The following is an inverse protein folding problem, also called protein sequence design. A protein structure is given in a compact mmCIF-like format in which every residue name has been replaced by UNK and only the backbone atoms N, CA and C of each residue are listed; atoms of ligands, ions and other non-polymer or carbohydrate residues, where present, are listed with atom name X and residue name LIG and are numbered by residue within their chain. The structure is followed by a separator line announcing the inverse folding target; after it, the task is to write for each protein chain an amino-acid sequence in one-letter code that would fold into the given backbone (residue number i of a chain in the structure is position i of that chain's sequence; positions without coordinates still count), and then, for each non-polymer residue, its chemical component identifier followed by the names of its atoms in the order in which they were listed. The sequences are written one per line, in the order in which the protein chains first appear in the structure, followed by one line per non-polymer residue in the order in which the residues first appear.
data_IF_594452564929
#
_entry.id   IF_594452564929
#
_cell.length_a   1.000
_cell.length_b   1.000
_cell.length_c   1.000
_cell.angle_alpha   90.00
_cell.angle_beta   90.00
_cell.angle_gamma   90.00
#
_symmetry.space_group_name_H-M   'P 1'
#
loop_
_entity.id
_entity.type
_entity.pdbx_description
1 polymer ?
#
# COMPACT_ATOMS: atom_id res chain seq x y z
N UNK A 1 -11.27 -14.86 3.22
CA UNK A 1 -12.39 -14.38 4.18
C UNK A 1 -12.77 -13.05 4.63
N UNK A 2 -11.57 -12.47 4.81
CA UNK A 2 -11.23 -10.72 5.28
C UNK A 2 -10.88 -9.89 3.77
N UNK A 3 -10.25 -10.77 2.77
CA UNK A 3 -9.57 -10.23 1.38
C UNK A 3 -11.41 -9.95 0.28
N UNK A 4 -12.47 -10.74 0.84
CA UNK A 4 -13.49 -10.41 -0.10
C UNK A 4 -14.33 -9.19 0.06
N UNK A 5 -14.61 -8.70 1.22
CA UNK A 5 -15.18 -7.97 1.87
C UNK A 5 -14.96 -6.03 1.11
N UNK A 6 -13.23 -6.54 0.91
CA UNK A 6 -13.12 -4.90 0.66
C UNK A 6 -13.05 -4.57 -0.83
N UNK A 7 -14.37 -5.05 -1.77
CA UNK A 7 -14.05 -4.57 -3.10
C UNK A 7 -15.35 -3.67 -3.59
N UNK A 8 -16.48 -4.18 -2.84
CA UNK A 8 -17.20 -3.07 -2.98
C UNK A 8 -17.63 -2.00 -1.81
N UNK A 9 -17.07 -2.30 -0.75
CA UNK A 9 -16.33 -1.47 -0.27
C UNK A 9 -15.24 -0.61 -1.00
N UNK A 10 -14.95 -1.13 -1.99
CA UNK A 10 -13.95 -0.69 -2.58
C UNK A 10 -15.09 0.36 -4.01
N UNK A 11 -15.75 -0.05 -4.58
CA UNK A 11 -16.58 0.81 -5.45
C UNK A 11 -17.39 1.63 -3.93
N UNK A 12 -17.77 1.43 -3.19
CA UNK A 12 -17.98 2.61 -2.18
C UNK A 12 -16.57 3.89 -1.71
N UNK A 13 -15.97 2.77 -1.30
CA UNK A 13 -14.43 3.33 -0.68
C UNK A 13 -13.39 3.69 -1.96
N UNK A 14 -13.39 3.61 -3.16
CA UNK A 14 -12.78 4.23 -4.28
C UNK A 14 -13.76 5.31 -4.62
N UNK A 15 -15.33 5.20 -4.55
CA UNK A 15 -16.15 6.64 -5.09
C UNK A 15 -16.07 7.02 -3.51
N UNK A 16 -15.77 7.22 -2.12
CA UNK A 16 -14.86 8.07 -1.25
C UNK A 16 -13.72 8.49 -1.15
N UNK A 17 -12.61 7.62 -1.55
CA UNK A 17 -11.55 8.25 -2.02
C UNK A 17 -11.18 9.12 -2.57
N UNK A 18 -12.59 8.97 -3.97
CA UNK A 18 -12.24 9.95 -4.82
C UNK A 18 -13.50 11.59 -4.32
N UNK A 19 -13.75 11.19 -3.24
CA UNK A 19 -13.97 12.59 -2.89
C UNK A 19 -13.33 13.24 -1.45
N UNK A 20 -12.34 12.59 -1.34
CA UNK A 20 -11.43 12.59 -0.03
C UNK A 20 -12.01 12.59 1.45
N UNK A 21 -13.11 11.66 1.32
CA UNK A 21 -13.69 11.07 2.67
C UNK A 21 -12.38 10.29 3.33
N UNK A 22 -12.19 10.67 4.61
CA UNK A 22 -11.53 9.98 5.65
C UNK A 22 -12.49 8.99 6.56
N UNK A 23 -12.94 8.13 5.92
CA UNK A 23 -13.11 6.82 6.53
C UNK A 23 -12.02 6.29 7.91
N UNK A 24 -12.29 6.78 9.01
CA UNK A 24 -11.83 5.90 9.96
C UNK A 24 -11.95 4.62 9.88
N UNK A 25 -10.74 3.94 10.47
CA UNK A 25 -10.83 2.76 11.00
C UNK A 25 -11.62 1.72 11.06
N UNK A 26 -12.86 1.98 12.61
CA UNK A 26 -13.90 1.84 12.80
C UNK A 26 -15.01 1.66 11.73
N UNK A 27 -15.32 3.01 11.27
CA UNK A 27 -16.07 3.08 10.20
C UNK A 27 -15.65 2.22 8.90
N UNK A 28 -14.45 1.56 8.33
CA UNK A 28 -14.25 0.78 7.54
C UNK A 28 -14.41 -0.69 8.19
N UNK A 29 -14.32 -0.86 9.73
CA UNK A 29 -14.85 -2.58 10.13
C UNK A 29 -16.17 -2.42 10.35
N UNK A 30 -16.87 -1.55 10.18
CA UNK A 30 -18.48 -1.58 10.60
C UNK A 30 -19.36 -1.67 9.44
N UNK A 31 -18.72 -0.87 8.18
CA UNK A 31 -19.26 -1.21 6.56
C UNK A 31 -18.48 -3.04 6.28
N UNK A 32 -17.27 -2.95 7.00
CA UNK A 32 -16.99 -4.74 6.61
C UNK A 32 -18.05 -5.49 6.90
N UNK A 33 -18.30 -5.29 7.97
CA UNK A 33 -18.97 -6.42 8.89
C UNK A 33 -20.62 -7.00 8.36
N UNK A 34 -20.78 -5.44 7.90
CA UNK A 34 -22.47 -5.13 7.36
C UNK A 34 -22.77 -5.69 6.16
N UNK A 35 -21.30 -5.63 5.16
CA UNK A 35 -21.85 -6.10 3.39
C UNK A 35 -20.88 -7.65 2.95
N UNK A 36 -20.61 -8.26 3.75
CA UNK A 36 -19.60 -9.64 3.95
C UNK A 36 -20.60 -10.63 3.77
N UNK A 37 -21.60 -10.32 4.49
CA UNK A 37 -23.11 -11.89 3.95
C UNK A 37 -23.53 -11.12 2.56
N UNK A 38 -23.39 -10.28 2.26
CA UNK A 38 -24.17 -9.75 1.08
C UNK A 38 -22.83 -10.24 0.15
N UNK A 39 -22.19 -10.36 -0.09
CA UNK A 39 -20.93 -10.37 -0.89
C UNK A 39 -20.87 -11.63 -1.08
N UNK A 40 -20.70 -12.68 -0.08
CA UNK A 40 -20.48 -14.19 -0.30
C UNK A 40 -21.68 -14.72 -0.88
N UNK A 41 -23.24 -14.37 -0.42
CA UNK A 41 -23.98 -14.28 -0.95
C UNK A 41 -24.45 -14.36 -2.82
N UNK A 42 -23.88 -13.40 -2.96
CA UNK A 42 -23.93 -12.51 -4.86
C UNK A 42 -22.45 -13.15 -5.27
N UNK A 43 -21.35 -13.65 -4.52
CA UNK A 43 -20.00 -14.01 -5.36
C UNK A 43 -20.60 -15.53 -5.54
N UNK A 44 -21.00 -16.12 -4.54
CA UNK A 44 -21.71 -17.70 -4.72
C UNK A 44 -22.83 -18.14 -6.21
N UNK A 45 -23.97 -16.70 -6.04
CA UNK A 45 -25.21 -16.68 -6.67
C UNK A 45 -24.26 -16.23 -8.24
N UNK A 46 -23.23 -15.82 -8.94
CA UNK A 46 -22.96 -15.30 -9.75
C UNK A 46 -21.85 -15.82 -10.06
N UNK A 47 -20.79 -16.88 -9.37
CA UNK A 47 -19.60 -17.83 -9.84
C UNK A 47 -18.65 -16.70 -10.13
N UNK A 48 -18.74 -15.61 -8.76
CA UNK A 48 -17.30 -14.54 -8.41
C UNK A 48 -16.35 -15.35 -7.91
N UNK A 49 -15.03 -15.39 -8.13
CA UNK A 49 -14.42 -16.06 -7.13
C UNK A 49 -13.54 -14.62 -5.93
N UNK A 50 -12.43 -15.04 -5.25
CA UNK A 50 -12.02 -14.51 -4.29
C UNK A 50 -11.09 -14.01 -5.41
N UNK A 51 -10.37 -14.82 -5.91
CA UNK A 51 -9.48 -13.77 -6.95
C UNK A 51 -9.86 -13.06 -7.94
N UNK A 52 -10.91 -13.41 -8.43
CA UNK A 52 -11.11 -12.70 -9.78
C UNK A 52 -11.83 -10.83 -8.76
N UNK A 53 -12.55 -11.26 -7.82
CA UNK A 53 -12.77 -10.23 -6.83
C UNK A 53 -10.90 -9.53 -6.77
N UNK A 54 -10.17 -9.82 -6.49
CA UNK A 54 -8.65 -9.58 -5.85
C UNK A 54 -8.01 -9.04 -7.32
N UNK A 55 -7.99 -9.20 -8.40
CA UNK A 55 -7.61 -9.06 -9.84
C UNK A 55 -8.38 -7.84 -10.10
N UNK A 56 -9.70 -7.85 -10.12
CA UNK A 56 -10.68 -6.33 -10.26
C UNK A 56 -10.26 -5.27 -9.20
N UNK A 57 -9.75 -5.61 -7.67
CA UNK A 57 -9.16 -4.83 -6.82
C UNK A 57 -7.81 -3.91 -7.15
N UNK A 58 -7.06 -5.05 -7.37
CA UNK A 58 -5.56 -4.72 -8.25
C UNK A 58 -5.80 -3.66 -9.17
N UNK A 59 -6.39 -4.32 -10.71
CA UNK A 59 -6.62 -3.14 -12.25
C UNK A 59 -7.49 -2.36 -11.41
N UNK A 60 -8.52 -2.13 -10.63
CA UNK A 60 -9.08 -0.97 -10.18
C UNK A 60 -9.99 -0.67 -11.27
N UNK A 61 -10.77 -1.86 -12.28
CA UNK A 61 -10.96 -2.12 -12.90
C UNK A 61 -12.58 -3.67 -12.70
N UNK A 62 -13.88 -2.97 -12.83
CA UNK A 62 -14.76 -4.20 -12.53
C UNK A 62 -15.38 -4.90 -13.93
N UNK A 63 -14.36 -4.62 -15.30
CA UNK A 63 -14.75 -4.95 -16.20
C UNK A 63 -14.29 -6.46 -16.45
N UNK A 64 -13.66 -6.97 -16.07
CA UNK A 64 -13.96 -8.39 -15.59
C UNK A 64 -14.63 -9.48 -14.35
N UNK A 65 -15.24 -8.20 -13.80
CA UNK A 65 -15.92 -9.23 -13.20
C UNK A 65 -17.62 -9.41 -13.62
N UNK A 66 -18.15 -9.95 -13.14
CA UNK A 66 -19.71 -10.36 -14.12
C UNK A 66 -20.86 -9.80 -13.57
N UNK A 67 -21.25 -8.78 -13.95
CA UNK A 67 -22.02 -7.29 -14.24
C UNK A 67 -22.97 -7.59 -12.75
N UNK A 68 -23.98 -9.04 -13.27
CA UNK A 68 -24.87 -9.43 -12.37
C UNK A 68 -24.37 -9.62 -10.75
N UNK A 69 -23.11 -9.88 -10.51
CA UNK A 69 -23.00 -10.28 -9.47
C UNK A 69 -22.72 -8.49 -8.71
N UNK A 70 -22.68 -7.95 -9.20
CA UNK A 70 -22.42 -6.35 -8.86
C UNK A 70 -23.82 -5.96 -8.54
N UNK A 71 -24.44 -5.84 -9.44
CA UNK A 71 -26.28 -5.92 -9.71
C UNK A 71 -26.82 -6.48 -8.05
N UNK A 72 -26.59 -7.58 -8.38
CA UNK A 72 -26.90 -8.76 -6.80
C UNK A 72 -26.32 -7.67 -5.51
N UNK A 73 -25.29 -7.49 -5.52
CA UNK A 73 -25.23 -6.78 -4.37
C UNK A 73 -25.48 -5.55 -4.38
N UNK A 74 -25.62 -4.20 -5.46
CA UNK A 74 -26.64 -3.09 -5.00
C UNK A 74 -28.09 -3.46 -4.75
N UNK A 75 -27.95 -4.43 -5.52
CA UNK A 75 -29.81 -4.67 -4.94
C UNK A 75 -30.31 -5.04 -3.21
N UNK A 76 -29.22 -6.02 -3.08
CA UNK A 76 -29.25 -6.32 -1.20
C UNK A 76 -28.65 -4.62 -0.77
N UNK A 77 -28.18 -3.84 -1.04
CA UNK A 77 -27.53 -2.65 -0.23
C UNK A 77 -28.89 -1.61 -0.46
N UNK A 78 -29.83 -1.92 -1.29
CA UNK A 78 -30.96 -1.00 -1.65
C UNK A 78 -30.58 0.04 -2.32
N UNK A 79 -29.46 0.03 -3.10
CA UNK A 79 -28.81 0.83 -4.14
C UNK A 79 -29.48 1.02 -5.26
N UNK A 80 -30.06 -0.36 -6.17
CA UNK A 80 -30.78 -0.52 -7.23
C UNK A 80 -32.02 -0.82 -6.50
N UNK A 81 -32.84 -0.81 -6.92
CA UNK A 81 -34.42 -0.96 -6.80
C UNK A 81 -34.76 -2.71 -7.78
N UNK A 82 -36.24 -2.67 -6.86
CA UNK A 82 -36.55 -4.17 -7.48
C UNK A 82 -36.60 -3.95 -9.12
N UNK A 83 -36.62 -3.17 -9.59
CA UNK A 83 -36.59 -2.57 -11.30
C UNK A 83 -35.18 -3.02 -11.76
N UNK A 84 -34.11 -2.33 -10.88
CA UNK A 84 -32.48 -3.06 -11.32
C UNK A 84 -32.74 -1.17 -11.43
N UNK A 85 -33.38 0.10 -11.34
CA UNK A 85 -32.64 1.16 -11.31
C UNK A 85 -32.04 1.78 -10.21
N UNK A 86 -31.51 2.43 -10.20
CA UNK A 86 -30.37 3.54 -9.35
C UNK A 86 -31.19 4.36 -8.06
N UNK A 87 -31.61 3.82 -7.28
CA UNK A 87 -31.99 4.73 -5.85
C UNK A 87 -30.87 5.75 -5.36
N UNK A 88 -31.05 6.80 -5.80
CA UNK A 88 -29.90 7.45 -5.21
C UNK A 88 -30.21 7.99 -4.14
N UNK A 89 -31.42 8.35 -3.25
CA UNK A 89 -32.04 8.64 -2.37
C UNK A 89 -31.54 7.65 -0.97
N UNK A 90 -32.20 6.09 -1.59
CA UNK A 90 -31.99 5.21 -0.72
C UNK A 90 -30.68 4.45 -0.66
N UNK A 91 -30.03 4.60 -1.79
CA UNK A 91 -28.23 4.16 -1.76
C UNK A 91 -27.68 5.35 -0.76
N UNK A 92 -28.02 6.48 -0.86
CA UNK A 92 -27.47 7.86 0.19
C UNK A 92 -27.94 7.24 1.39
N UNK A 93 -29.31 6.76 2.00
CA UNK A 93 -29.40 6.70 3.29
C UNK A 93 -28.84 5.41 3.78
N UNK A 94 -28.61 4.63 3.28
CA UNK A 94 -27.72 3.35 3.65
C UNK A 94 -26.16 3.90 3.32
N UNK A 95 -25.57 4.39 2.68
CA UNK A 95 -24.18 4.97 2.60
C UNK A 95 -24.02 5.79 3.72
N UNK A 96 -24.87 6.97 4.45
CA UNK A 96 -24.95 7.66 5.10
C UNK A 96 -24.79 7.00 6.82
N UNK A 97 -25.30 5.99 7.19
CA UNK A 97 -25.10 5.21 8.12
C UNK A 97 -24.00 4.99 9.00
N UNK A 98 -22.30 5.12 8.01
CA UNK A 98 -21.36 4.42 7.91
C UNK A 98 -20.68 5.92 7.74
N UNK A 99 -20.46 7.00 7.12
CA UNK A 99 -19.71 7.95 6.85
C UNK A 99 -20.31 9.34 7.88
N UNK A 100 -19.31 9.35 9.03
CA UNK A 100 -19.45 10.08 10.39
C UNK A 100 -19.00 11.80 9.68
N UNK A 101 -18.54 12.18 8.55
CA UNK A 101 -18.10 13.51 8.02
C UNK A 101 -19.22 14.03 7.14
N UNK A 102 -19.81 15.11 7.93
CA UNK A 102 -20.74 16.03 6.97
C UNK A 102 -20.16 16.06 5.58
N UNK A 103 -18.66 16.35 4.99
CA UNK A 103 -18.01 17.29 4.40
C UNK A 103 -18.18 15.92 3.10
N UNK A 104 -17.96 14.66 3.94
CA UNK A 104 -17.80 13.56 3.17
C UNK A 104 -18.76 13.43 2.53
N UNK A 105 -19.83 13.35 3.35
CA UNK A 105 -21.06 12.81 3.32
C UNK A 105 -21.76 13.70 2.05
N UNK A 106 -21.76 15.23 2.10
CA UNK A 106 -22.04 15.88 1.18
C UNK A 106 -21.33 15.71 -0.36
N UNK A 107 -19.99 15.30 -0.81
CA UNK A 107 -19.55 15.42 -1.81
C UNK A 107 -19.98 13.70 -2.42
N UNK A 108 -19.56 12.63 -1.15
CA UNK A 108 -20.79 11.20 -1.71
C UNK A 108 -22.35 11.87 -2.57
N UNK A 109 -22.40 12.40 -1.74
CA UNK A 109 -24.08 12.92 -2.34
C UNK A 109 -24.01 13.84 -3.59
N UNK A 110 -23.35 14.87 -4.07
CA UNK A 110 -22.79 15.01 -5.35
C UNK A 110 -22.69 13.91 -6.40
N UNK A 111 -21.65 13.12 -6.05
CA UNK A 111 -21.27 11.61 -6.98
C UNK A 111 -22.49 11.40 -7.56
N UNK A 112 -22.95 10.87 -6.13
CA UNK A 112 -24.29 9.71 -6.25
C UNK A 112 -25.46 10.64 -6.98
N UNK A 113 -25.97 11.44 -7.00
CA UNK A 113 -26.90 12.29 -7.90
C UNK A 113 -26.39 12.58 -9.45
N UNK A 114 -25.22 12.80 -9.19
CA UNK A 114 -24.55 12.89 -11.02
C UNK A 114 -24.68 11.54 -11.51
N UNK A 115 -24.09 10.74 -10.96
CA UNK A 115 -24.31 9.12 -11.35
C UNK A 115 -25.99 8.58 -11.54
N UNK A 116 -26.98 9.35 -11.38
CA UNK A 116 -28.34 9.24 -11.38
C UNK A 116 -29.08 8.96 -13.07
N UNK A 117 -27.81 9.68 -13.21
CA UNK A 117 -27.90 9.79 -15.13
C UNK A 117 -27.71 8.32 -15.57
N UNK A 118 -27.46 6.99 -14.92
CA UNK A 118 -27.17 5.79 -15.48
C UNK A 118 -28.43 5.03 -15.50
N UNK A 119 -29.60 5.67 -15.31
CA UNK A 119 -31.01 5.30 -14.74
C UNK A 119 -31.67 5.54 -17.04
N UNK A 120 -31.27 6.28 -17.73
CA UNK A 120 -31.30 6.96 -18.82
C UNK A 120 -30.54 6.27 -19.96
N UNK A 121 -29.76 5.82 -19.34
CA UNK A 121 -28.65 4.79 -20.36
C UNK A 121 -29.66 3.26 -20.77
N UNK A 122 -29.73 2.77 -22.03
CA UNK A 122 -30.65 1.89 -22.38
C UNK A 122 -29.68 0.28 -21.56
N UNK A 123 -30.51 -0.58 -21.18
CA UNK A 123 -30.16 -1.91 -20.61
C UNK A 123 -30.51 -2.71 -21.33
N UNK A 124 -29.94 -4.18 -21.66
CA UNK A 124 -30.42 -5.14 -22.36
C UNK A 124 -30.80 -6.64 -21.57
N UNK A 125 -30.58 -6.13 -19.98
CA UNK A 125 -30.68 -6.94 -18.96
C UNK A 125 -32.20 -6.85 -18.01
N UNK A 126 -32.74 -6.36 -18.91
CA UNK A 126 -34.14 -5.62 -18.00
C UNK A 126 -34.56 -5.14 -16.67
N UNK A 127 -35.21 -5.87 -15.62
CA UNK A 127 -35.00 -5.58 -14.11
C UNK A 127 -33.96 -6.61 -13.49
N UNK A 128 -32.64 -7.22 -14.62
CA UNK A 128 -31.77 -7.75 -13.60
C UNK A 128 -30.97 -6.60 -12.90
N UNK A 129 -30.77 -5.34 -13.37
CA UNK A 129 -29.80 -4.67 -12.77
C UNK A 129 -28.11 -4.79 -13.05
N UNK A 130 -27.60 -6.01 -13.53
CA UNK A 130 -26.89 -5.87 -13.91
C UNK A 130 -25.45 -4.99 -14.67
N UNK A 131 -26.39 -4.92 -15.92
CA UNK A 131 -25.22 -3.71 -16.66
C UNK A 131 -25.80 -2.08 -15.90
N UNK A 132 -27.16 -1.52 -15.29
CA UNK A 132 -26.92 -0.78 -14.88
C UNK A 132 -25.99 -0.43 -13.54
N UNK A 133 -25.89 -1.80 -13.10
CA UNK A 133 -24.82 -1.78 -12.01
C UNK A 133 -23.53 -1.33 -12.45
N UNK A 134 -23.08 -2.04 -12.82
CA UNK A 134 -22.09 -1.70 -14.42
C UNK A 134 -21.81 -0.15 -14.53
N UNK A 135 -22.61 0.23 -15.51
CA UNK A 135 -22.68 1.74 -15.42
C UNK A 135 -22.86 2.75 -14.22
N UNK A 136 -23.06 2.20 -13.24
CA UNK A 136 -22.92 3.29 -11.92
C UNK A 136 -21.56 2.89 -10.96
N UNK A 137 -21.02 1.75 -11.49
CA UNK A 137 -18.95 1.68 -11.13
C UNK A 137 -18.25 2.41 -11.94
N UNK A 138 -18.96 2.34 -13.29
CA UNK A 138 -18.15 3.06 -14.27
C UNK A 138 -18.14 4.32 -13.63
N UNK A 139 -19.22 5.18 -13.53
CA UNK A 139 -19.51 6.78 -13.61
C UNK A 139 -18.90 7.15 -11.82
N UNK A 140 -18.92 6.10 -11.26
CA UNK A 140 -18.39 6.52 -9.71
C UNK A 140 -17.05 6.96 -9.90
N UNK A 141 -16.31 5.49 -10.70
CA UNK A 141 -15.06 5.65 -11.16
C UNK A 141 -14.22 6.56 -11.96
N UNK A 142 -15.49 7.48 -12.73
CA UNK A 142 -14.84 8.03 -13.41
C UNK A 142 -14.80 9.75 -12.92
N UNK A 143 -15.50 9.70 -11.93
CA UNK A 143 -15.07 10.75 -10.66
C UNK A 143 -13.94 10.97 -9.84
N UNK A 144 -13.02 9.22 -9.79
CA UNK A 144 -11.94 8.64 -9.12
C UNK A 144 -10.54 9.37 -10.21
N UNK A 145 -11.36 9.32 -11.79
CA UNK A 145 -9.78 9.79 -12.39
C UNK A 145 -10.26 11.24 -12.28
N UNK A 146 -10.63 11.93 -11.47
CA UNK A 146 -10.82 12.95 -10.80
C UNK A 146 -10.07 13.79 -10.01
N UNK A 147 -9.27 12.88 -9.15
CA UNK A 147 -9.02 12.75 -7.71
C UNK A 147 -7.90 12.85 -7.63
N UNK A 148 -6.57 12.88 -8.79
CA UNK A 148 -5.70 13.76 -9.18
C UNK A 148 -6.38 13.89 -10.52
N UNK A 149 -7.44 15.15 -10.10
CA UNK A 149 -7.76 15.16 -11.89
C UNK A 149 -6.86 15.27 -13.10
N UNK A 150 -7.31 14.46 -14.14
CA UNK A 150 -6.33 14.64 -15.67
C UNK A 150 -6.02 16.14 -15.48
N UNK A 151 -7.19 16.88 -15.03
CA UNK A 151 -6.94 18.38 -15.21
C UNK A 151 -5.58 18.94 -14.30
N UNK A 152 -5.41 18.18 -12.61
CA UNK A 152 -4.99 17.97 -12.07
C UNK A 152 -3.29 17.92 -12.13
N UNK A 153 -3.13 16.67 -12.78
CA UNK A 153 -2.05 15.69 -13.47
C UNK A 153 -1.16 16.90 -14.58
N UNK A 154 -2.27 17.13 -15.37
CA UNK A 154 -2.34 17.99 -16.71
C UNK A 154 -1.74 19.02 -16.24
N UNK A 155 -2.16 19.93 -15.07
CA UNK A 155 -1.63 21.17 -14.50
C UNK A 155 -0.62 20.84 -13.89
N UNK A 156 -0.05 19.95 -12.93
CA UNK A 156 1.26 19.14 -12.55
C UNK A 156 2.21 19.65 -13.87
N UNK A 157 1.54 18.50 -14.70
CA UNK A 157 2.35 18.08 -15.86
C UNK A 157 3.17 19.89 -16.77
N UNK A 158 2.16 20.51 -17.22
CA UNK A 158 1.76 21.97 -17.15
C UNK A 158 2.89 22.76 -16.41
N UNK A 159 2.92 22.31 -15.23
CA UNK A 159 3.46 23.36 -14.30
C UNK A 159 5.09 23.01 -14.03
N UNK A 160 5.40 21.43 -14.46
CA UNK A 160 6.48 21.14 -14.29
C UNK A 160 6.98 20.69 -15.62
N UNK A 161 6.44 20.73 -16.51
CA UNK A 161 7.04 20.49 -17.65
C UNK A 161 7.77 21.73 -18.17
N UNK A 162 8.48 23.09 -18.09
CA UNK A 162 9.29 23.46 -18.42
C UNK A 162 11.07 23.26 -17.77
N UNK A 163 10.34 22.90 -16.26
CA UNK A 163 11.57 21.99 -15.44
C UNK A 163 12.24 20.68 -16.60
N UNK A 164 11.02 19.71 -16.51
CA UNK A 164 11.20 18.81 -17.36
C UNK A 164 11.94 18.99 -18.60
N UNK A 165 11.58 19.45 -19.64
CA UNK A 165 11.77 20.23 -20.74
C UNK A 165 13.59 20.21 -20.95
N UNK A 166 13.32 21.25 -19.52
CA UNK A 166 15.15 21.68 -19.62
C UNK A 166 15.99 20.91 -19.21
N UNK A 167 15.67 19.94 -18.00
CA UNK A 167 16.67 18.99 -17.11
C UNK A 167 16.85 17.91 -18.45
N UNK A 168 15.61 17.33 -18.80
CA UNK A 168 15.43 16.02 -19.95
C UNK A 168 16.48 16.58 -21.37
N UNK A 169 16.85 17.66 -21.72
CA UNK A 169 17.77 18.29 -23.21
C UNK A 169 19.17 18.39 -22.34
N UNK A 170 19.68 18.01 -20.66
CA UNK A 170 20.80 18.30 -20.70
C UNK A 170 22.14 17.32 -20.14
N UNK A 171 21.10 15.42 -20.54
CA UNK A 171 21.87 14.20 -20.00
C UNK A 171 23.04 13.66 -20.05
N UNK A 172 23.88 14.52 -21.55
CA UNK A 172 25.21 13.72 -21.71
C UNK A 172 26.21 14.43 -21.69
N UNK A 173 26.47 15.21 -20.99
CA UNK A 173 27.66 16.18 -20.42
C UNK A 173 28.48 15.47 -19.50
N UNK A 174 29.87 15.58 -19.70
CA UNK A 174 30.55 15.20 -18.88
C UNK A 174 30.52 15.84 -17.19
N UNK A 175 30.00 17.06 -17.04
CA UNK A 175 29.80 17.86 -15.70
C UNK A 175 29.08 16.96 -14.85
N UNK A 176 28.12 15.96 -14.69
CA UNK A 176 27.39 15.19 -13.93
C UNK A 176 25.90 15.65 -13.68
N UNK A 177 25.59 16.29 -14.32
CA UNK A 177 24.43 16.82 -14.32
C UNK A 177 22.85 15.68 -14.77
N UNK A 178 22.77 14.64 -13.48
CA UNK A 178 21.80 13.86 -13.99
C UNK A 178 20.32 14.66 -13.93
N UNK A 179 19.11 14.01 -14.32
CA UNK A 179 17.87 14.70 -14.24
C UNK A 179 17.24 14.58 -12.71
N UNK A 180 17.79 14.06 -11.91
CA UNK A 180 17.04 14.69 -10.95
C UNK A 180 17.99 15.37 -9.96
N UNK A 181 19.11 15.71 -10.08
CA UNK A 181 19.74 16.67 -9.77
C UNK A 181 19.82 17.90 -10.45
N UNK A 182 19.39 18.11 -11.81
CA UNK A 182 18.48 19.80 -12.21
C UNK A 182 17.26 19.73 -11.74
N UNK A 183 16.25 18.56 -11.83
CA UNK A 183 14.77 18.49 -11.43
C UNK A 183 14.93 19.04 -9.97
N UNK A 184 15.41 18.94 -9.22
CA UNK A 184 15.44 18.83 -7.91
C UNK A 184 16.09 20.27 -7.28
N UNK A 185 17.31 20.42 -8.54
CA UNK A 185 18.04 21.76 -8.26
C UNK A 185 16.67 23.08 -8.31
N UNK A 186 15.74 23.04 -9.66
CA UNK A 186 15.28 23.97 -9.82
C UNK A 186 13.86 24.22 -8.99
N UNK A 187 13.88 23.08 -8.49
CA UNK A 187 12.84 22.84 -7.11
C UNK A 187 13.26 23.55 -5.99
N UNK A 188 14.82 23.64 -5.75
CA UNK A 188 14.55 24.26 -4.29
C UNK A 188 15.06 22.87 -3.23
N UNK A 189 14.88 21.89 -3.90
CA UNK A 189 14.54 20.59 -2.75
C UNK A 189 16.18 20.11 -2.94
N UNK A 190 16.91 20.40 -3.17
CA UNK A 190 18.96 19.92 -3.34
C UNK A 190 18.49 21.50 -3.32
N UNK A 191 20.10 22.17 -2.64
CA UNK A 191 20.63 23.56 -3.02
C UNK A 191 21.85 23.03 -3.86
N UNK A 192 22.55 24.02 -4.58
CA UNK A 192 23.71 24.04 -5.31
C UNK A 192 24.63 23.42 -4.34
N UNK A 193 24.96 23.20 -3.10
CA UNK A 193 26.00 22.69 -2.47
C UNK A 193 25.54 20.68 -2.28
N UNK A 194 24.45 20.95 -2.83
CA UNK A 194 24.36 19.16 -2.65
C UNK A 194 23.19 18.97 -1.33
N UNK A 195 22.73 20.00 -0.88
CA UNK A 195 21.98 19.66 0.39
C UNK A 195 20.81 19.60 0.57
N UNK A 196 20.02 18.87 0.80
CA UNK A 196 18.76 18.28 0.85
C UNK A 196 18.10 19.29 1.51
N UNK A 197 17.21 19.81 1.29
CA UNK A 197 16.02 21.02 1.92
C UNK A 197 14.73 20.81 2.17
N UNK A 198 14.43 19.69 3.42
CA UNK A 198 12.48 19.14 3.55
C UNK A 198 11.61 20.21 3.81
N UNK A 199 12.21 21.20 4.13
CA UNK A 199 10.88 22.98 3.85
C UNK A 199 10.73 23.41 2.79
N UNK A 200 12.12 23.48 1.52
CA UNK A 200 11.45 23.27 0.38
C UNK A 200 11.16 22.26 -0.32
N UNK A 201 11.21 21.21 0.11
CA UNK A 201 10.48 19.76 -0.33
C UNK A 201 9.05 19.85 -0.20
N UNK A 202 8.77 20.85 1.24
CA UNK A 202 7.23 20.14 1.70
C UNK A 202 6.90 21.86 0.68
N UNK A 203 7.19 22.95 0.85
CA UNK A 203 7.10 23.69 -0.09
C UNK A 203 6.84 23.89 -1.39
N UNK A 204 7.70 23.20 -2.50
CA UNK A 204 7.54 22.91 -3.75
C UNK A 204 6.61 21.94 -3.86
N UNK A 205 6.14 20.90 -2.81
CA UNK A 205 5.12 20.13 -3.06
C UNK A 205 3.96 20.56 -2.92
N UNK A 206 3.74 21.51 -1.83
CA UNK A 206 2.49 22.01 -1.67
C UNK A 206 2.16 23.17 -2.42
N UNK A 207 3.07 24.20 -3.58
CA UNK A 207 2.71 24.70 -4.63
C UNK A 207 2.53 23.90 -6.27
N UNK A 208 2.61 23.17 -6.36
CA UNK A 208 2.55 22.24 -6.90
C UNK A 208 1.26 21.53 -7.02
N UNK A 209 1.26 21.13 -5.66
CA UNK A 209 -0.11 19.78 -4.95
C UNK A 209 -0.66 20.04 -4.91
N UNK A 210 -1.78 21.70 -4.66
CA UNK A 210 -2.41 22.03 -3.66
C UNK A 210 -3.63 21.34 -3.84
N UNK A 211 -4.20 20.60 -2.71
CA UNK A 211 -5.27 19.93 -2.75
C UNK A 211 -4.68 17.97 -2.22
N UNK A 212 -3.86 17.98 -2.24
CA UNK A 212 -3.53 16.95 -1.60
C UNK A 212 -3.66 16.21 -0.40
N UNK A 213 -4.67 15.21 -0.06
CA UNK A 213 -5.29 14.85 0.91
C UNK A 213 -4.37 13.51 1.90
N UNK A 214 -2.77 14.08 2.21
CA UNK A 214 -2.38 13.37 2.72
C UNK A 214 -0.27 14.36 3.44
N UNK A 215 -0.76 15.52 3.58
CA UNK A 215 0.31 16.04 3.25
C UNK A 215 1.30 16.19 4.88
N UNK A 216 0.36 15.60 5.85
CA UNK A 216 0.92 15.39 6.89
C UNK A 216 1.80 14.27 6.63
N UNK A 217 1.93 12.85 5.96
CA UNK A 217 2.74 11.80 5.40
C UNK A 217 4.06 13.05 4.80
N UNK A 218 3.54 13.33 3.84
CA UNK A 218 4.60 13.94 3.07
C UNK A 218 5.54 14.77 3.82
N UNK A 219 5.62 15.63 4.96
CA UNK A 219 6.08 16.18 5.64
C UNK A 219 6.77 15.43 6.40
N UNK A 220 6.61 14.07 7.29
CA UNK A 220 6.97 14.06 7.91
C UNK A 220 8.31 13.08 7.16
N UNK A 221 8.31 12.31 5.99
CA UNK A 221 8.91 11.78 5.13
C UNK A 221 9.84 12.79 4.77
N UNK A 222 9.70 13.45 4.51
CA UNK A 222 10.74 14.88 3.95
C UNK A 222 11.58 14.86 4.93
N UNK A 223 10.92 15.53 6.40
CA UNK A 223 11.94 15.63 7.32
C UNK A 223 12.68 14.30 7.83
N UNK A 224 12.20 13.06 7.28
CA UNK A 224 12.90 11.71 7.99
C UNK A 224 13.94 11.62 7.10
N UNK A 225 13.92 12.47 5.44
CA UNK A 225 14.90 11.59 4.35
C UNK A 225 15.79 13.29 5.06
N UNK A 226 15.64 13.73 5.38
CA UNK A 226 17.41 14.96 5.79
C UNK A 226 18.59 13.91 6.26
N UNK A 227 18.23 12.46 6.89
CA UNK A 227 19.55 12.00 6.82
C UNK A 227 20.36 11.80 5.25
N UNK A 228 19.53 12.12 4.49
CA UNK A 228 20.45 12.16 3.43
C UNK A 228 21.70 12.89 3.13
N UNK A 229 21.67 13.83 3.73
CA UNK A 229 22.30 15.06 3.97
C UNK A 229 24.13 14.37 5.04
N UNK A 230 23.26 13.51 5.77
CA UNK A 230 25.00 12.95 6.14
C UNK A 230 25.62 11.36 5.39
N UNK A 231 24.99 11.32 4.39
CA UNK A 231 25.82 10.02 3.42
C UNK A 231 26.98 10.33 2.82
N UNK A 232 27.73 10.00 2.54
CA UNK A 232 29.22 10.15 1.56
C UNK A 232 28.72 10.58 0.26
N UNK A 233 29.26 11.17 -0.56
CA UNK A 233 29.47 11.42 -2.03
C UNK A 233 30.20 11.61 -3.01
N UNK A 234 30.41 11.35 -3.97
CA UNK A 234 31.58 11.14 -4.88
C UNK A 234 31.53 12.86 -4.90
N UNK A 235 32.81 13.26 -5.05
CA UNK A 235 32.91 14.83 -5.91
C UNK A 235 33.03 14.98 -7.10
N UNK A 236 32.36 15.90 -7.51
CA UNK A 236 31.70 16.86 -8.63
C UNK A 236 30.41 15.60 -9.27
N UNK A 237 29.57 15.28 -8.58
CA UNK A 237 28.09 14.63 -8.45
C UNK A 237 27.82 15.08 -7.42
N UNK A 238 28.09 15.93 -6.56
CA UNK A 238 27.21 15.66 -4.84
C UNK A 238 25.28 15.93 -5.23
N UNK A 239 25.05 17.09 -5.95
CA UNK A 239 23.71 17.12 -6.34
C UNK A 239 22.91 16.30 -6.88
N UNK A 240 23.46 15.30 -7.82
CA UNK A 240 22.83 14.11 -8.75
C UNK A 240 22.64 12.98 -7.33
N UNK A 241 24.05 12.57 -6.61
CA UNK A 241 23.92 11.69 -6.07
C UNK A 241 22.41 11.98 -4.59
N UNK A 242 22.72 13.54 -4.16
CA UNK A 242 21.63 13.91 -3.40
C UNK A 242 20.27 14.00 -3.58
N UNK A 243 20.23 14.15 -4.71
CA UNK A 243 18.92 14.04 -5.44
C UNK A 243 18.37 12.71 -5.81
N UNK A 244 19.11 11.69 -5.78
CA UNK A 244 19.00 10.38 -6.16
C UNK A 244 18.74 9.58 -4.90
N UNK A 245 19.50 10.10 -3.97
CA UNK A 245 18.99 9.34 -2.09
C UNK A 245 17.68 9.65 -1.78
N UNK A 246 17.38 11.08 -2.10
CA UNK A 246 16.39 11.87 -1.60
C UNK A 246 14.71 11.12 -2.06
N UNK A 247 15.05 10.89 -3.51
CA UNK A 247 14.12 9.95 -4.20
C UNK A 247 14.16 8.42 -3.44
N UNK A 248 15.22 8.02 -3.60
CA UNK A 248 15.21 6.37 -2.64
C UNK A 248 14.43 6.23 -1.62
N UNK A 249 15.54 7.37 -0.92
CA UNK A 249 14.25 8.05 0.29
C UNK A 249 12.81 7.72 0.69
N UNK A 250 12.36 8.97 -0.32
CA UNK A 250 10.52 9.30 -0.36
C UNK A 250 10.12 7.60 -1.23
N UNK A 251 10.83 6.91 -1.57
CA UNK A 251 10.44 5.73 -2.47
C UNK A 251 10.59 4.83 -0.90
N UNK A 252 11.33 4.46 -0.17
CA UNK A 252 10.96 3.72 0.62
C UNK A 252 10.44 4.25 1.61
N UNK A 253 9.77 5.24 1.62
CA UNK A 253 8.85 5.50 3.09
C UNK A 253 7.23 5.34 2.54
N UNK A 254 7.36 5.22 0.75
CA UNK A 254 6.46 5.27 0.56
C UNK A 254 5.22 3.80 0.83
N UNK A 255 6.14 3.07 1.35
CA UNK A 255 5.91 1.55 1.62
C UNK A 255 6.41 1.43 2.70
N UNK A 256 6.67 2.11 3.46
CA UNK A 256 7.09 1.60 4.99
C UNK A 256 5.89 1.57 5.51
N UNK A 257 6.44 0.27 6.36
CA UNK A 257 5.62 -0.07 7.63
C UNK A 257 6.04 0.97 8.74
N UNK A 258 4.32 1.38 9.58
CA UNK A 258 4.33 2.69 10.01
C UNK A 258 5.43 2.45 11.50
N UNK A 259 5.93 3.52 11.87
CA UNK A 259 6.57 3.60 13.17
C UNK A 259 6.16 2.83 14.06
N UNK A 260 4.00 3.20 14.44
CA UNK A 260 3.35 2.22 15.08
C UNK A 260 3.30 0.60 15.02
N UNK A 261 3.61 0.36 13.69
CA UNK A 261 3.48 -0.85 13.42
C UNK A 261 5.11 -1.68 13.97
N UNK A 262 6.18 -0.86 14.20
CA UNK A 262 7.67 -0.85 14.12
C UNK A 262 7.47 -1.16 15.69
N UNK A 263 7.39 -0.37 16.28
CA UNK A 263 7.07 -0.35 17.78
C UNK A 263 6.05 -1.48 18.56
N UNK A 264 4.76 -1.81 17.77
CA UNK A 264 4.07 -2.66 18.00
C UNK A 264 5.09 -4.39 17.99
N UNK A 265 5.62 -4.36 16.51
CA UNK A 265 6.75 -5.46 16.62
C UNK A 265 7.46 -5.66 17.39
N UNK A 266 8.40 -4.50 17.63
CA UNK A 266 9.27 -4.58 18.90
C UNK A 266 8.74 -4.93 20.10
N UNK A 267 7.73 -4.63 20.60
CA UNK A 267 6.99 -5.09 21.83
C UNK A 267 6.69 -6.32 22.37
N UNK A 268 6.64 -7.10 21.00
CA UNK A 268 6.14 -8.59 20.95
C UNK A 268 7.69 -9.77 20.61
N UNK A 269 8.67 -8.84 19.80
CA UNK A 269 10.00 -9.39 20.12
C UNK A 269 10.63 -9.27 20.97
N UNK A 270 10.72 -8.29 21.92
CA UNK A 270 11.64 -7.84 22.82
C UNK A 270 11.67 -9.07 23.55
N UNK A 271 10.56 -9.18 24.54
CA UNK A 271 10.65 -10.84 25.41
C UNK A 271 11.28 -11.73 24.75
N UNK A 272 11.48 -12.34 23.28
CA UNK A 272 11.14 -13.12 22.79
C UNK A 272 13.32 -13.27 22.35
N UNK A 273 13.90 -12.03 22.05
CA UNK A 273 14.70 -11.98 21.48
C UNK A 273 15.92 -12.16 22.90
N UNK A 274 15.34 -11.51 23.85
CA UNK A 274 15.87 -11.30 25.56
C UNK A 274 16.38 -13.12 25.88
N UNK A 275 15.21 -13.73 25.74
CA UNK A 275 14.95 -15.51 25.97
C UNK A 275 16.30 -15.44 25.27
N UNK A 276 16.16 -16.02 23.85
CA UNK A 276 16.67 -16.18 22.82
C UNK A 276 18.38 -15.74 22.89
N UNK A 277 18.17 -14.44 23.48
CA UNK A 277 19.95 -14.02 23.56
C UNK A 277 20.45 -14.85 24.30
N UNK A 278 19.58 -15.03 25.50
CA UNK A 278 20.42 -15.99 26.96
C UNK A 278 20.95 -17.61 26.63
N UNK A 279 19.71 -17.88 25.73
CA UNK A 279 19.83 -19.48 25.34
C UNK A 279 21.00 -19.52 24.92
N UNK A 280 21.25 -18.70 23.85
CA UNK A 280 22.72 -19.27 22.42
C UNK A 280 23.46 -17.61 22.83
N UNK A 281 23.72 -17.43 23.79
CA UNK A 281 24.76 -16.33 24.69
C UNK A 281 24.88 -15.33 23.27
N UNK A 282 24.13 -15.12 22.78
CA UNK A 282 24.10 -13.60 21.98
C UNK A 282 24.24 -12.19 23.01
N UNK A 283 24.83 -11.23 22.54
CA UNK A 283 25.15 -10.11 23.75
C UNK A 283 24.24 -8.97 22.50
N UNK A 284 23.62 -7.55 23.13
CA UNK A 284 23.33 -6.81 22.53
C UNK A 284 23.86 -6.06 21.92
N UNK A 285 25.48 -6.07 21.44
CA UNK A 285 26.52 -5.83 20.81
C UNK A 285 26.52 -6.54 19.64
N UNK A 286 26.58 -7.57 20.09
CA UNK A 286 26.16 -8.54 18.82
C UNK A 286 24.94 -8.46 17.58
N UNK A 287 24.32 -8.08 18.39
CA UNK A 287 22.27 -7.86 16.99
C UNK A 287 22.96 -6.58 16.62
N UNK A 288 23.51 -5.18 17.05
CA UNK A 288 23.54 -3.97 16.51
C UNK A 288 24.24 -4.45 15.67
N UNK A 289 25.79 -5.20 15.81
CA UNK A 289 26.56 -5.33 14.81
C UNK A 289 25.74 -5.89 13.52
N UNK A 290 25.09 -7.25 13.60
CA UNK A 290 24.51 -7.64 13.01
C UNK A 290 23.61 -7.09 12.08
N UNK A 291 22.77 -5.87 12.93
CA UNK A 291 21.93 -5.21 12.00
C UNK A 291 22.38 -4.01 11.51
N UNK A 292 23.91 -3.31 11.60
CA UNK A 292 24.58 -2.45 10.78
C UNK A 292 25.40 -3.81 9.58
N UNK A 293 25.49 -4.93 9.39
CA UNK A 293 25.53 -5.67 8.72
C UNK A 293 24.62 -5.88 7.53
N UNK A 294 23.78 -5.69 8.05
CA UNK A 294 22.54 -6.30 7.05
C UNK A 294 23.07 -7.35 6.06
N UNK A 295 22.95 -8.19 7.14
CA UNK A 295 23.66 -9.84 6.36
C UNK A 295 23.46 -10.98 7.79
N UNK A 296 22.77 -12.04 7.12
CA UNK A 296 22.12 -13.18 7.96
C UNK A 296 23.48 -13.63 8.46
N UNK A 297 24.93 -13.64 8.12
CA UNK A 297 26.42 -14.07 8.26
C UNK A 297 26.53 -13.16 10.10
N UNK A 298 26.34 -12.36 10.37
CA UNK A 298 26.72 -11.63 11.17
C UNK A 298 26.13 -11.58 12.67
N UNK A 299 24.91 -12.80 12.68
CA UNK A 299 24.32 -13.35 13.75
C UNK A 299 24.19 -14.33 13.43
N UNK A 300 24.20 -15.22 15.04
CA UNK A 300 24.47 -16.76 15.65
C UNK A 300 23.30 -17.69 14.85
N UNK A 301 23.19 -18.43 14.15
CA UNK A 301 22.18 -19.39 13.50
C UNK A 301 21.10 -19.52 14.62
N UNK A 302 21.40 -20.20 15.56
CA UNK A 302 20.68 -20.65 16.45
C UNK A 302 19.49 -19.62 17.18
N UNK A 303 20.57 -18.90 17.56
CA UNK A 303 19.83 -17.42 17.98
C UNK A 303 17.97 -16.86 16.67
N UNK A 304 18.67 -16.88 15.35
CA UNK A 304 17.67 -16.60 14.70
C UNK A 304 16.55 -17.78 14.63
N UNK A 305 16.72 -19.09 14.42
CA UNK A 305 16.27 -20.17 14.94
C UNK A 305 15.42 -20.32 15.67
N UNK A 306 16.14 -19.87 17.15
CA UNK A 306 15.05 -19.44 18.59
C UNK A 306 13.79 -18.48 18.03
N UNK A 307 14.10 -17.40 17.74
CA UNK A 307 13.37 -16.13 17.26
C UNK A 307 12.19 -16.43 16.78
N UNK A 308 12.52 -17.23 15.28
CA UNK A 308 11.57 -17.86 14.30
C UNK A 308 10.48 -18.93 14.53
N UNK A 309 11.12 -19.75 15.42
CA UNK A 309 10.14 -20.93 15.79
C UNK A 309 9.22 -20.46 17.22
N UNK A 310 10.02 -19.30 18.34
CA UNK A 310 8.85 -18.77 18.83
C UNK A 310 7.68 -17.72 18.25
N UNK A 311 8.17 -17.12 17.07
CA UNK A 311 7.28 -16.41 16.30
C UNK A 311 6.42 -17.23 15.20
N UNK A 312 6.37 -18.33 14.86
CA UNK A 312 6.18 -19.49 14.63
C UNK A 312 5.80 -19.32 13.19
N UNK A 313 7.31 -18.55 12.90
CA UNK A 313 7.72 -18.26 11.29
C UNK A 313 8.87 -19.88 11.09
N UNK A 314 9.07 -20.07 11.57
CA UNK A 314 9.62 -22.01 11.90
C UNK A 314 8.82 -22.75 12.97
N UNK A 315 8.34 -23.83 11.96
CA UNK A 315 7.97 -24.54 12.82
C UNK A 315 8.25 -25.31 13.86
N UNK A 316 7.68 -27.04 14.96
CA UNK A 316 8.20 -27.57 15.50
C UNK A 316 10.04 -28.65 14.83
N UNK A 317 9.86 -29.18 13.45
CA UNK A 317 10.78 -29.54 13.07
C UNK A 317 11.77 -28.37 12.04
N UNK A 318 11.63 -27.35 12.73
CA UNK A 318 12.82 -26.16 11.71
C UNK A 318 12.24 -26.03 10.39
N UNK A 319 11.29 -25.93 10.00
CA UNK A 319 10.66 -25.65 8.64
C UNK A 319 9.75 -24.37 8.61
N UNK A 320 10.22 -23.62 7.73
CA UNK A 320 9.37 -22.20 7.09
C UNK A 320 8.20 -22.38 7.20
N UNK A 321 7.01 -22.01 8.32
CA UNK A 321 5.73 -21.61 7.82
C UNK A 321 5.33 -20.57 7.08
N UNK A 322 5.17 -20.27 5.88
CA UNK A 322 4.22 -19.33 5.18
C UNK A 322 3.26 -18.64 5.69
N UNK A 323 2.17 -19.79 5.84
CA UNK A 323 1.04 -19.68 6.39
C UNK A 323 0.65 -18.91 7.82
N UNK A 324 1.68 -19.46 8.47
CA UNK A 324 1.67 -19.11 9.79
C UNK A 324 2.56 -17.67 10.36
N UNK A 325 3.00 -17.46 9.56
CA UNK A 325 4.40 -16.28 9.06
C UNK A 325 3.14 -15.40 8.91
N UNK A 326 2.47 -15.21 7.54
CA UNK A 326 1.37 -14.28 7.44
C UNK A 326 0.83 -14.14 8.38
N UNK A 327 -0.66 -15.13 9.27
CA UNK A 327 -1.09 -14.82 10.11
C UNK A 327 -0.12 -13.87 11.32
N UNK A 328 0.82 -14.48 11.62
CA UNK A 328 2.06 -13.52 12.55
C UNK A 328 1.68 -12.10 12.09
N UNK A 329 2.70 -12.06 10.59
CA UNK A 329 2.88 -10.51 10.32
C UNK A 329 1.37 -9.50 10.00
N UNK A 330 -0.11 -9.96 9.79
CA UNK A 330 -1.50 -9.13 9.58
C UNK A 330 -1.51 -8.99 11.20
N UNK A 331 -0.81 -8.82 12.56
CA UNK A 331 -1.48 -8.80 13.35
C UNK A 331 -1.00 -7.39 13.42
N UNK A 332 0.22 -6.76 12.81
CA UNK A 332 1.43 -5.72 13.03
C UNK A 332 0.46 -5.12 11.77
N UNK A 333 1.02 -5.54 10.51
CA UNK A 333 0.67 -4.99 9.60
C UNK A 333 -0.58 -4.82 8.61
N UNK A 334 -0.68 -3.63 8.76
CA UNK A 334 -2.58 -3.25 8.01
C UNK A 334 -3.13 -3.25 6.76
N UNK A 335 -2.10 -2.82 5.86
CA UNK A 335 -1.56 -2.73 4.70
C UNK A 335 -1.82 -4.15 4.06
N UNK A 336 -2.95 -4.10 3.17
CA UNK A 336 -3.22 -5.65 2.29
C UNK A 336 -2.33 -5.94 1.35
N UNK A 337 -1.75 -4.42 0.64
CA UNK A 337 -0.92 -4.15 -0.36
C UNK A 337 0.25 -4.89 -0.18
N UNK A 338 1.41 -4.59 1.73
CA UNK A 338 2.37 -4.63 1.78
C UNK A 338 2.20 -6.01 2.45
N UNK A 339 1.10 -7.09 3.00
CA UNK A 339 0.50 -8.54 3.32
C UNK A 339 1.05 -9.08 1.95
N UNK A 340 0.67 -8.27 0.85
CA UNK A 340 0.85 -8.88 -0.54
C UNK A 340 2.23 -8.95 -0.89
N UNK A 341 2.92 -8.33 -0.99
CA UNK A 341 4.29 -8.08 -1.30
C UNK A 341 5.02 -9.25 -0.15
N UNK A 342 4.95 -9.14 1.21
CA UNK A 342 5.56 -10.72 1.88
C UNK A 342 5.05 -11.81 1.72
N UNK A 343 3.75 -11.92 0.98
CA UNK A 343 3.50 -13.26 0.80
C UNK A 343 4.08 -13.50 -0.35
N UNK A 344 4.58 -12.77 -1.50
CA UNK A 344 5.13 -13.09 -2.64
C UNK A 344 6.67 -13.35 -2.53
N UNK A 345 7.03 -12.61 -1.28
CA UNK A 345 8.83 -12.73 -1.19
C UNK A 345 8.98 -14.04 0.23
N UNK A 346 7.65 -14.47 0.32
CA UNK A 346 7.60 -15.57 1.45
C UNK A 346 7.43 -16.63 0.63
N UNK A 347 6.71 -17.03 -0.52
CA UNK A 347 7.02 -18.22 -1.65
C UNK A 347 8.47 -18.10 -2.24
N UNK A 348 9.02 -17.09 -2.84
CA UNK A 348 10.02 -16.95 -3.28
C UNK A 348 11.01 -17.91 -2.30
N UNK A 349 10.92 -17.49 -0.97
CA UNK A 349 12.01 -17.97 -0.13
C UNK A 349 11.46 -19.42 0.46
N UNK A 350 10.34 -19.88 0.12
CA UNK A 350 9.76 -20.81 0.50
C UNK A 350 10.72 -22.61 0.26
N UNK A 351 11.40 -22.11 -0.42
CA UNK A 351 12.39 -23.17 -1.22
C UNK A 351 13.51 -23.74 -0.37
N UNK A 352 13.83 -22.69 0.68
CA UNK A 352 14.90 -23.16 1.98
C UNK A 352 14.49 -24.22 2.76
N UNK A 353 12.92 -24.75 2.19
CA UNK A 353 12.36 -26.15 3.18
C UNK A 353 13.43 -27.19 2.58
N UNK A 354 13.92 -27.25 1.19
CA UNK A 354 13.96 -28.29 0.23
C UNK A 354 15.79 -28.18 0.12
N UNK A 355 16.08 -27.25 0.82
CA UNK A 355 17.77 -27.46 1.56
C UNK A 355 18.22 -28.27 2.25
N UNK A 356 19.04 -28.65 1.97
CA UNK A 356 19.95 -29.58 2.87
C UNK A 356 20.51 -29.24 3.99
N UNK A 357 20.11 -29.28 5.21
CA UNK A 357 20.43 -28.55 6.80
C UNK A 357 21.59 -29.69 7.74
N UNK A 358 22.47 -29.22 8.35
CA UNK A 358 23.30 -30.10 9.20
C UNK A 358 22.88 -30.47 10.62
N UNK A 359 21.58 -29.54 11.03
CA UNK A 359 21.03 -28.99 12.33
C UNK A 359 19.69 -29.81 12.36
N UNK A 360 19.22 -30.96 11.45
CA UNK A 360 18.12 -31.72 11.67
C UNK A 360 16.85 -30.59 11.76
N UNK A 361 16.24 -30.63 12.73
CA UNK A 361 15.26 -30.04 12.89
C UNK A 361 15.59 -28.84 14.16
N UNK A 362 16.39 -28.52 14.30
CA UNK A 362 16.92 -27.41 15.38
C UNK A 362 16.52 -26.14 14.44
N UNK A 363 16.64 -25.74 13.36
CA UNK A 363 16.29 -25.01 12.68
C UNK A 363 17.41 -23.96 12.49
N UNK A 364 18.06 -23.60 12.86
CA UNK A 364 19.41 -22.93 13.19
C UNK A 364 19.69 -22.68 11.61
N UNK A 365 19.88 -23.14 10.63
CA UNK A 365 21.05 -23.59 9.70
C UNK A 365 19.59 -22.99 8.77
N UNK A 366 17.99 -23.42 8.64
CA UNK A 366 17.35 -22.81 7.49
C UNK A 366 16.80 -21.42 8.06
N UNK A 367 16.90 -20.90 9.74
CA UNK A 367 17.03 -19.71 9.69
C UNK A 367 17.67 -18.88 9.05
N UNK A 368 19.12 -19.29 9.33
CA UNK A 368 20.14 -18.34 8.64
C UNK A 368 19.67 -18.11 7.03
N UNK A 369 19.15 -19.16 6.38
CA UNK A 369 19.04 -19.87 4.85
C UNK A 369 17.54 -18.45 4.49
N UNK A 370 16.43 -19.15 5.14
CA UNK A 370 15.63 -17.98 5.18
C UNK A 370 15.70 -16.31 5.35
N UNK A 371 16.52 -15.86 6.49
CA UNK A 371 16.70 -14.78 6.16
C UNK A 371 17.51 -14.12 5.13
N UNK A 372 18.30 -14.72 4.79
CA UNK A 372 19.32 -14.12 3.92
C UNK A 372 18.38 -13.70 2.37
N UNK A 373 17.71 -14.72 1.76
CA UNK A 373 16.46 -14.96 1.48
C UNK A 373 15.94 -13.93 1.28
N UNK A 374 15.28 -13.40 2.47
CA UNK A 374 14.28 -12.31 2.79
C UNK A 374 15.33 -11.22 2.32
N UNK A 375 16.57 -10.99 2.58
CA UNK A 375 17.66 -9.82 2.37
C UNK A 375 18.01 -9.40 1.27
N UNK A 376 17.77 -10.81 0.18
CA UNK A 376 17.94 -10.56 -1.70
C UNK A 376 16.92 -9.58 -1.94
N UNK A 377 15.59 -10.50 -1.32
CA UNK A 377 14.16 -9.77 -1.80
C UNK A 377 13.62 -8.50 -1.04
N UNK A 378 15.02 -7.60 0.12
CA UNK A 378 15.04 -6.64 0.67
C UNK A 378 13.90 -5.42 0.08
N UNK A 379 14.67 -5.10 -1.57
CA UNK A 379 13.87 -4.21 -2.23
C UNK A 379 12.58 -4.41 -2.47
N UNK A 380 11.88 -5.69 -2.92
CA UNK A 380 10.60 -5.89 -2.91
C UNK A 380 9.39 -5.95 -1.71
N UNK A 381 10.12 -5.72 -0.69
CA UNK A 381 9.39 -5.89 0.57
C UNK A 381 8.97 -4.48 0.71
N UNK A 382 7.99 -4.17 1.67
CA UNK A 382 7.75 -2.58 2.43
C UNK A 382 8.31 -2.33 3.49
N UNK A 383 9.42 -1.33 3.89
CA UNK A 383 10.63 -0.96 4.42
C UNK A 383 9.97 -0.35 5.38
#
# INVERSE_FOLDING_TARGET
MSKFTCFVLCAVAVSLSSVHAKLSDEEKAAIHQAVLPILTECSQAHGVSEADIKTAKEDRNTDNLNSCFIGCFFKKMNVLDAEGKYNVDEGLNNLSKYIKSDEDRAKLEAVAKECGTVNDEAVSDGAAGCERAQLLVACALAHKAEAIGDKEREAIRESLSPIIDECGQGHDNDAGSCFAGCFFGKLGVVDADGVYNPDNAIKSINAYLKGFGNLSRFEEVAKKCTRVNERPVSKGNEICERSQMAVDCGLEHKYAVTDEEKAAIRDVLQPIITECSEEHGVSEGDIEAAEKAANAEAIKPCFLGCILKKTNVLDSHGKYNMEESLEQLKKFVKSEEDIAKFEEVGKLCSSVNDQEVSDGEEGCERAKLLIACYFEHKAEMPV
#
